data_IF_477492415586
#
_entry.id   IF_477492415586
#
_cell.length_a   1.000
_cell.length_b   1.000
_cell.length_c   1.000
_cell.angle_alpha   90.00
_cell.angle_beta   90.00
_cell.angle_gamma   90.00
#
_symmetry.space_group_name_H-M   'P 1'
#
loop_
_entity.id
_entity.type
_entity.pdbx_description
1 polymer ?
#
# COMPACT_ATOMS: atom_id res chain seq x y z
N UNK A 1 15.73 -12.04 -2.09
CA UNK A 1 16.85 -11.09 -2.73
C UNK A 1 15.67 -10.04 -1.75
N UNK A 2 16.79 -9.45 -0.70
CA UNK A 2 15.58 -8.79 0.01
C UNK A 2 15.10 -7.30 -0.64
N UNK A 3 14.04 -6.70 -0.72
CA UNK A 3 13.66 -5.91 -1.10
C UNK A 3 13.94 -4.63 0.22
N UNK A 4 15.42 -3.72 0.12
CA UNK A 4 15.13 -2.91 1.08
C UNK A 4 14.46 -1.50 0.90
N UNK A 5 13.14 -1.26 0.80
CA UNK A 5 12.59 -0.02 0.99
C UNK A 5 13.73 1.26 2.01
N UNK A 6 13.93 2.40 1.68
CA UNK A 6 14.45 3.23 2.95
C UNK A 6 12.95 3.75 3.48
N UNK A 7 12.41 3.21 4.53
CA UNK A 7 11.68 3.82 5.65
C UNK A 7 12.60 5.08 6.23
N UNK A 8 11.97 6.09 6.57
CA UNK A 8 11.51 7.24 7.18
C UNK A 8 12.36 6.89 8.85
N UNK A 9 13.28 6.30 9.82
CA UNK A 9 13.73 5.67 10.77
C UNK A 9 13.76 6.71 11.95
N UNK A 10 12.64 8.03 11.53
CA UNK A 10 13.37 9.13 12.66
C UNK A 10 11.65 8.89 13.69
N UNK A 11 11.41 7.79 13.73
CA UNK A 11 10.43 7.48 14.59
C UNK A 11 10.85 5.96 15.57
N UNK A 12 10.28 6.03 16.92
CA UNK A 12 10.61 4.42 17.54
C UNK A 12 10.03 3.34 16.59
N UNK A 13 11.05 2.63 16.59
CA UNK A 13 10.02 1.12 15.58
C UNK A 13 9.21 0.97 16.92
N UNK A 14 7.88 0.20 16.41
CA UNK A 14 6.57 0.15 16.71
C UNK A 14 6.99 -0.90 17.43
N UNK A 15 7.21 -1.49 18.39
CA UNK A 15 7.13 -2.51 19.46
C UNK A 15 6.36 -3.60 18.83
N UNK A 16 7.37 -5.01 18.59
CA UNK A 16 6.75 -6.32 17.54
C UNK A 16 5.45 -6.42 17.68
N UNK A 17 4.78 -6.59 18.96
CA UNK A 17 3.31 -6.57 19.30
C UNK A 17 2.72 -5.18 19.04
N UNK A 18 2.69 -4.14 18.72
CA UNK A 18 1.80 -3.51 18.26
C UNK A 18 0.89 -3.85 17.18
N UNK A 19 -0.56 -3.03 17.18
CA UNK A 19 -1.16 -3.29 16.28
C UNK A 19 -1.26 -2.59 15.32
N UNK A 20 -1.77 -2.67 14.05
CA UNK A 20 -1.55 -1.51 12.85
C UNK A 20 -3.03 -0.30 13.47
N UNK A 21 -1.52 0.99 13.28
CA UNK A 21 -2.67 2.15 13.09
C UNK A 21 -3.01 2.44 11.99
N UNK A 22 -4.32 2.35 11.68
CA UNK A 22 -4.67 2.66 10.25
C UNK A 22 -5.18 3.96 10.21
N UNK A 23 -5.56 5.03 10.99
CA UNK A 23 -5.76 6.33 11.23
C UNK A 23 -4.61 6.91 11.57
N UNK A 24 -3.35 6.75 11.66
CA UNK A 24 -2.28 6.67 11.27
C UNK A 24 -2.13 7.22 9.96
N UNK A 25 -2.18 5.76 9.24
CA UNK A 25 -1.47 5.69 8.14
C UNK A 25 -2.42 6.40 7.34
N UNK A 26 -4.13 6.53 7.39
CA UNK A 26 -4.77 7.55 6.51
C UNK A 26 -4.31 9.09 6.30
N UNK A 27 -4.13 9.42 7.61
CA UNK A 27 -3.54 10.58 7.65
C UNK A 27 -2.21 10.59 7.46
N UNK A 28 -1.31 9.77 6.61
CA UNK A 28 0.10 10.24 6.57
C UNK A 28 -0.07 9.92 5.14
N UNK A 29 -1.04 8.83 4.61
CA UNK A 29 -0.62 8.36 3.03
C UNK A 29 -1.89 8.98 2.26
N UNK A 30 -3.10 8.05 2.75
CA UNK A 30 -4.46 8.88 2.28
C UNK A 30 -5.59 8.54 3.00
N UNK A 31 -6.46 8.67 2.76
CA UNK A 31 -7.85 8.04 3.33
C UNK A 31 -8.40 6.48 2.21
N UNK A 32 -7.94 6.91 0.93
CA UNK A 32 -8.37 5.72 -0.47
C UNK A 32 -7.31 5.11 -0.55
N UNK A 33 -7.68 3.82 -1.07
CA UNK A 33 -6.91 2.58 -1.04
C UNK A 33 -7.60 1.88 -2.40
N UNK A 34 -6.56 1.26 -2.57
CA UNK A 34 -6.58 0.00 -4.32
C UNK A 34 -5.72 -0.95 -3.57
N UNK A 35 -6.67 -2.22 -4.43
CA UNK A 35 -5.55 -3.40 -3.83
C UNK A 35 -5.65 -3.97 -5.12
N UNK A 36 -4.54 -4.25 -5.72
CA UNK A 36 -3.68 -4.17 -7.01
C UNK A 36 -3.57 -6.02 -7.15
N UNK A 37 -4.05 -6.78 -7.88
CA UNK A 37 -4.25 -8.11 -7.78
C UNK A 37 -3.48 -8.32 -9.41
N UNK A 38 -1.98 -9.11 -9.33
CA UNK A 38 -1.64 -9.49 -10.71
C UNK A 38 -1.50 -11.47 -10.84
N UNK A 39 -1.82 -12.15 -11.75
CA UNK A 39 -2.33 -13.34 -11.66
C UNK A 39 -1.16 -13.78 -12.54
N UNK A 40 -0.24 -13.86 -12.08
CA UNK A 40 1.52 -14.27 -12.87
C UNK A 40 1.22 -13.51 -14.39
N UNK A 41 2.23 -14.35 -15.29
CA UNK A 41 2.97 -13.10 -16.28
C UNK A 41 1.80 -13.33 -17.49
N UNK A 42 1.02 -14.46 -17.80
CA UNK A 42 -0.17 -14.55 -18.59
C UNK A 42 -1.64 -14.45 -18.14
N UNK A 43 -1.98 -13.70 -16.48
CA UNK A 43 -3.14 -13.26 -15.73
C UNK A 43 -3.56 -12.41 -16.52
N UNK A 44 -4.32 -11.71 -16.25
CA UNK A 44 -5.16 -10.57 -16.04
C UNK A 44 -5.31 -10.03 -14.74
N UNK A 45 -4.63 -8.25 -14.68
CA UNK A 45 -4.93 -7.81 -13.88
C UNK A 45 -5.74 -7.24 -13.19
N UNK A 46 -6.41 -7.22 -11.90
CA UNK A 46 -7.35 -6.43 -11.34
C UNK A 46 -6.88 -5.43 -10.25
N UNK A 47 -7.54 -4.28 -10.42
CA UNK A 47 -7.67 -3.23 -9.00
C UNK A 47 -9.15 -3.07 -8.72
N UNK A 48 -8.74 -2.44 -7.73
CA UNK A 48 -10.29 -2.72 -5.96
C UNK A 48 -9.87 -1.38 -5.71
N UNK A 49 -10.92 -1.05 -5.84
CA UNK A 49 -11.38 0.26 -5.21
C UNK A 49 -11.91 1.59 -5.60
N UNK A 50 -12.09 2.61 -4.85
CA UNK A 50 -11.75 2.85 -3.61
C UNK A 50 -11.86 2.46 -2.50
N UNK A 51 -11.10 1.43 -1.53
CA UNK A 51 -11.17 0.90 -0.45
C UNK A 51 -10.61 2.05 1.21
N UNK A 52 -11.19 2.35 2.34
CA UNK A 52 -10.28 2.48 3.25
C UNK A 52 -9.15 1.79 3.98
N UNK A 53 -7.84 1.95 4.49
CA UNK A 53 -6.53 1.12 4.34
C UNK A 53 -7.04 0.21 5.29
N UNK A 54 -7.71 -0.11 5.93
CA UNK A 54 -8.06 -1.37 6.83
C UNK A 54 -8.97 -2.52 5.90
N UNK A 55 -10.10 -1.70 5.22
CA UNK A 55 -10.50 -2.65 3.98
C UNK A 55 -9.70 -3.40 2.96
N UNK A 56 -8.58 -2.27 2.45
CA UNK A 56 -7.91 -2.77 1.45
C UNK A 56 -6.62 -4.03 2.35
N UNK A 57 -6.37 -3.79 3.35
CA UNK A 57 -5.29 -4.96 4.09
C UNK A 57 -5.85 -5.96 4.50
N UNK A 58 -7.15 -6.04 5.02
CA UNK A 58 -7.50 -7.26 5.20
C UNK A 58 -8.12 -8.10 4.16
N UNK A 59 -8.47 -7.29 3.17
CA UNK A 59 -8.39 -8.15 1.24
C UNK A 59 -7.30 -8.51 1.41
N UNK A 60 -6.14 -8.00 1.26
CA UNK A 60 -4.89 -8.76 0.67
C UNK A 60 -4.62 -9.65 1.54
N UNK A 61 -4.61 -9.49 2.85
CA UNK A 61 -4.44 -10.90 4.06
C UNK A 61 -5.55 -11.81 3.64
N UNK A 62 -6.67 -11.39 3.33
CA UNK A 62 -7.43 -12.96 2.74
C UNK A 62 -7.44 -13.22 1.40
N UNK A 63 -6.86 -12.73 0.65
CA UNK A 63 -6.43 -13.40 -0.58
C UNK A 63 -5.27 -13.71 -0.40
N UNK A 64 -4.27 -13.76 -0.02
CA UNK A 64 -2.75 -14.15 0.27
C UNK A 64 -3.07 -15.85 1.33
N UNK A 65 -4.10 -15.56 2.01
CA UNK A 65 -4.02 -17.28 2.37
C UNK A 65 -4.54 -18.26 1.37
N UNK A 66 -5.75 -17.48 0.70
CA UNK A 66 -6.12 -17.94 -0.38
C UNK A 66 -5.49 -18.06 -1.90
N UNK A 67 -5.00 -17.50 -2.17
CA UNK A 67 -4.05 -17.72 -3.24
C UNK A 67 -2.34 -17.08 -3.04
N UNK A 68 -1.39 -17.54 -2.37
CA UNK A 68 -0.17 -17.08 -2.45
C UNK A 68 0.40 -17.02 -3.29
N UNK A 69 -0.23 -18.01 -4.64
CA UNK A 69 0.81 -17.38 -6.10
C UNK A 69 0.35 -16.06 -6.90
N UNK A 70 -0.69 -15.50 -6.09
CA UNK A 70 -0.75 -13.83 -6.83
C UNK A 70 -0.34 -13.21 -6.29
N UNK A 71 0.41 -12.31 -7.18
CA UNK A 71 0.88 -10.74 -6.87
C UNK A 71 -0.16 -9.61 -6.36
N UNK A 72 -0.01 -9.42 -5.04
CA UNK A 72 -1.16 -8.67 -4.19
C UNK A 72 -0.56 -7.05 -3.85
N UNK A 73 -0.62 -6.00 -4.17
CA UNK A 73 -0.31 -4.50 -4.20
C UNK A 73 -1.19 -4.17 -3.22
N UNK A 74 -0.93 -3.30 -2.47
CA UNK A 74 -1.94 -1.88 -1.06
C UNK A 74 -1.62 -0.72 -1.44
N UNK A 75 -2.07 0.01 -2.28
CA UNK A 75 -1.45 1.06 -2.78
C UNK A 75 -2.27 2.45 -2.12
N UNK A 76 -2.09 3.43 -1.55
CA UNK A 76 -2.80 4.40 -0.98
C UNK A 76 -3.07 5.31 -2.43
N UNK A 77 -4.39 6.18 -2.52
CA UNK A 77 -4.41 6.74 -3.35
C UNK A 77 -4.50 8.19 -2.96
N UNK A 78 -3.13 8.86 -3.69
CA UNK A 78 -2.69 10.18 -2.87
C UNK A 78 -3.36 10.85 -4.02
N UNK A 79 -3.62 11.96 -2.86
CA UNK A 79 -4.43 13.33 -3.80
C UNK A 79 -3.67 13.61 -4.88
N UNK A 80 -4.17 14.03 -6.08
CA UNK A 80 -3.52 14.41 -7.40
C UNK A 80 -3.09 15.86 -7.14
N UNK A 81 -1.94 16.16 -6.57
CA UNK A 81 -1.00 16.92 -6.81
C UNK A 81 -1.05 18.01 -8.03
N UNK A 82 -0.72 18.88 -8.36
CA UNK A 82 -0.40 19.44 -9.43
C UNK A 82 0.90 18.77 -10.00
N UNK A 83 0.97 18.69 -11.35
CA UNK A 83 2.17 18.51 -12.03
C UNK A 83 3.71 18.36 -11.51
N UNK A 84 3.12 20.01 -10.95
CA UNK A 84 4.36 20.52 -10.90
C UNK A 84 5.45 20.15 -9.34
N UNK A 85 4.22 19.85 -8.58
CA UNK A 85 4.37 19.12 -7.19
C UNK A 85 4.58 17.61 -6.98
N UNK A 86 3.71 16.88 -8.03
CA UNK A 86 4.22 15.54 -8.19
C UNK A 86 5.51 15.45 -8.96
N UNK A 87 6.82 16.54 -9.69
CA UNK A 87 7.81 16.13 -10.29
C UNK A 87 8.67 16.63 -9.17
N UNK A 88 8.74 17.61 -8.41
CA UNK A 88 9.11 17.80 -7.42
C UNK A 88 9.46 16.52 -6.19
N UNK A 89 8.79 15.98 -6.22
CA UNK A 89 9.39 14.54 -5.41
C UNK A 89 10.13 13.96 -5.66
N UNK A 90 10.38 14.06 -7.12
CA UNK A 90 11.47 12.92 -7.51
C UNK A 90 12.39 13.51 -8.35
N UNK A 91 12.50 14.25 -8.28
CA UNK A 91 13.87 15.31 -8.63
C UNK A 91 14.99 15.88 -7.51
N UNK A 92 15.72 15.35 -6.53
CA UNK A 92 16.05 15.48 -5.93
C UNK A 92 17.96 15.82 -6.60
#
# INVERSE_FOLDING_TARGET
MALIYPVQADLPEPDEDSEADFDELAADLSDNWLVEIAVGEDGDDACFGPLTARAAWDLAVDLDERRPDWSISVVPLHVAGTAEELVELFED
#
